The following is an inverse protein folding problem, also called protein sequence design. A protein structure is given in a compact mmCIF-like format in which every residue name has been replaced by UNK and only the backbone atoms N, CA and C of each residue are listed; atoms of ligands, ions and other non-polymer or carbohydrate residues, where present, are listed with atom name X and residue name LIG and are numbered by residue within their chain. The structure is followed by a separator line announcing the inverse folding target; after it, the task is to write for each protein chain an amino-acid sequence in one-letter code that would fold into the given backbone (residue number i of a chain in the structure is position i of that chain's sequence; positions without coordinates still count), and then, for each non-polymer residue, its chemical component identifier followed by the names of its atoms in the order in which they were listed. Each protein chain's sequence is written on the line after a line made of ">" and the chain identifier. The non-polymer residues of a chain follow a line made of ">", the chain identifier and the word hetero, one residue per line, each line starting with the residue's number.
data_IF_834429855786
#
_entry.id   IF_834429855786
#
_cell.length_a   1.000
_cell.length_b   1.000
_cell.length_c   1.000
_cell.angle_alpha   90.00
_cell.angle_beta   90.00
_cell.angle_gamma   90.00
#
_symmetry.space_group_name_H-M   'P 1'
#
loop_
_entity.id
_entity.type
_entity.pdbx_description
1 polymer ?
#
# COMPACT_ATOMS: atom_id res chain seq x y z
N UNK A 1 18.50 7.88 28.58
CA UNK A 1 20.04 6.90 28.64
C UNK A 1 20.36 6.25 27.85
N UNK A 2 21.12 6.44 26.79
CA UNK A 2 21.55 5.19 25.77
C UNK A 2 22.10 4.15 26.73
N UNK A 3 21.59 3.08 26.42
CA UNK A 3 22.14 1.31 26.71
C UNK A 3 22.86 0.99 25.29
N UNK A 4 24.04 0.96 25.06
CA UNK A 4 24.24 0.02 24.30
C UNK A 4 24.88 -1.13 24.83
N UNK A 5 23.76 -2.31 24.53
CA UNK A 5 23.95 -3.82 24.52
C UNK A 5 23.47 -4.34 23.27
N UNK A 6 24.92 -4.94 22.62
CA UNK A 6 25.08 -5.68 21.44
C UNK A 6 24.75 -4.71 20.01
N UNK A 7 25.63 -3.45 20.13
CA UNK A 7 26.22 -2.95 19.82
C UNK A 7 24.86 -1.79 18.49
N UNK A 8 24.00 -1.96 19.40
CA UNK A 8 21.92 -1.43 18.97
C UNK A 8 21.67 -0.36 19.81
N UNK A 9 21.41 0.88 19.56
CA UNK A 9 20.76 2.39 20.32
C UNK A 9 19.14 1.77 20.42
N UNK A 10 19.05 1.87 22.07
CA UNK A 10 17.50 1.33 22.44
C UNK A 10 16.92 2.33 22.94
N UNK A 11 16.07 2.44 22.73
CA UNK A 11 14.86 3.81 22.89
C UNK A 11 13.59 3.42 23.34
N UNK A 12 13.79 3.97 24.60
CA UNK A 12 11.80 4.49 24.75
C UNK A 12 11.21 5.48 24.64
N UNK A 13 10.85 5.62 23.71
CA UNK A 13 9.88 6.54 23.18
C UNK A 13 8.72 7.13 24.29
N UNK A 14 8.17 6.58 24.66
CA UNK A 14 6.68 6.55 25.41
C UNK A 14 5.71 7.51 24.98
N UNK A 15 5.43 7.69 23.40
CA UNK A 15 4.93 8.27 22.52
C UNK A 15 5.31 9.50 21.95
N UNK A 16 6.36 9.96 22.36
CA UNK A 16 6.86 10.91 21.95
C UNK A 16 7.80 10.83 20.26
N UNK A 17 7.94 11.39 19.51
CA UNK A 17 8.65 12.03 18.33
C UNK A 17 9.96 11.76 18.92
N UNK A 18 11.31 10.64 17.83
CA UNK A 18 12.44 10.73 18.17
C UNK A 18 13.49 11.70 17.66
N UNK A 19 13.61 11.43 16.07
CA UNK A 19 14.69 12.10 15.36
C UNK A 19 14.24 13.19 14.35
N UNK A 20 14.20 14.45 14.27
CA UNK A 20 13.89 15.26 13.56
C UNK A 20 15.16 15.19 12.23
N UNK A 21 14.87 15.01 11.24
CA UNK A 21 15.53 14.39 9.81
C UNK A 21 16.61 15.74 9.70
N UNK A 22 17.44 15.71 9.03
CA UNK A 22 18.46 16.00 8.49
C UNK A 22 19.13 15.64 7.43
N UNK A 23 19.91 16.89 6.10
CA UNK A 23 20.17 16.03 5.09
C UNK A 23 21.38 15.14 5.42
N UNK A 24 21.83 13.94 4.78
CA UNK A 24 22.72 12.61 5.15
C UNK A 24 22.72 12.13 6.27
N UNK A 25 21.49 12.26 7.09
CA UNK A 25 21.23 11.94 8.42
C UNK A 25 20.99 10.51 8.40
N UNK A 26 21.92 9.60 9.26
CA UNK A 26 21.94 8.04 9.07
C UNK A 26 21.48 7.70 10.37
N UNK A 27 20.14 6.81 10.51
CA UNK A 27 19.64 6.09 11.66
C UNK A 27 19.71 4.47 11.48
N UNK A 28 21.17 4.16 11.96
CA UNK A 28 21.03 2.39 11.93
C UNK A 28 21.19 1.97 13.53
N UNK A 29 21.34 0.79 13.54
CA UNK A 29 21.22 -0.12 14.35
C UNK A 29 20.30 0.03 15.69
N UNK A 30 19.10 0.92 15.15
CA UNK A 30 18.43 1.32 16.51
C UNK A 30 17.40 0.34 16.39
N UNK A 31 16.55 0.26 18.23
CA UNK A 31 15.42 -0.54 18.12
C UNK A 31 14.69 0.10 19.58
N UNK A 32 13.90 0.90 18.91
CA UNK A 32 12.61 1.63 19.54
C UNK A 32 11.07 0.96 20.28
N UNK A 33 10.98 1.70 20.94
CA UNK A 33 9.28 1.17 21.39
C UNK A 33 8.49 2.42 21.84
N UNK A 34 7.23 2.12 22.01
CA UNK A 34 6.26 3.43 21.87
C UNK A 34 6.80 4.74 21.40
N UNK A 35 6.75 4.81 19.97
CA UNK A 35 7.18 5.74 18.95
C UNK A 35 5.78 6.65 19.21
N UNK A 36 5.83 7.77 19.36
CA UNK A 36 4.81 8.73 18.76
C UNK A 36 4.90 9.32 17.40
N UNK A 37 4.95 10.22 17.01
CA UNK A 37 4.09 10.74 15.80
C UNK A 37 5.88 10.70 14.80
N UNK A 38 6.63 9.71 14.35
CA UNK A 38 7.96 9.24 14.32
C UNK A 38 9.17 9.16 15.30
N UNK A 39 9.30 7.49 14.69
CA UNK A 39 10.87 7.58 15.01
C UNK A 39 11.43 8.47 14.02
N UNK A 40 11.14 9.02 12.77
CA UNK A 40 12.26 9.55 11.67
C UNK A 40 11.03 10.69 11.69
N UNK A 41 11.22 12.45 12.09
CA UNK A 41 9.94 13.06 11.57
C UNK A 41 11.01 14.01 10.51
N UNK A 42 9.95 13.74 9.18
CA UNK A 42 10.70 14.92 8.13
C UNK A 42 9.59 16.29 8.19
N UNK A 43 10.47 16.96 8.83
CA UNK A 43 9.69 18.43 8.73
C UNK A 43 9.79 20.00 8.42
N UNK A 44 11.01 19.32 7.32
CA UNK A 44 11.65 20.30 6.67
C UNK A 44 12.17 19.41 5.38
N UNK A 45 12.84 20.34 4.47
CA UNK A 45 13.31 19.46 3.27
C UNK A 45 14.51 18.68 3.33
N UNK A 46 14.48 17.81 3.25
CA UNK A 46 16.03 17.10 3.45
C UNK A 46 16.49 15.82 2.34
N UNK A 47 17.62 15.68 1.66
CA UNK A 47 18.11 14.71 0.82
C UNK A 47 19.03 14.28 1.88
N UNK A 48 19.09 12.46 1.07
CA UNK A 48 20.13 11.70 1.51
C UNK A 48 19.46 10.96 2.97
N UNK A 49 18.38 11.27 3.31
CA UNK A 49 18.15 10.13 4.60
C UNK A 49 18.39 8.84 4.82
N UNK A 50 19.19 8.10 5.69
CA UNK A 50 19.07 6.73 5.60
C UNK A 50 18.76 6.00 6.93
N UNK A 51 17.83 5.25 6.75
CA UNK A 51 17.31 4.65 7.70
C UNK A 51 17.66 2.71 7.76
N UNK A 52 18.35 2.38 8.36
CA UNK A 52 18.91 1.34 8.23
C UNK A 52 18.94 -0.15 9.20
N UNK A 53 18.94 -1.33 9.39
CA UNK A 53 18.68 -2.31 10.69
C UNK A 53 18.00 -1.25 11.86
N UNK A 54 17.15 -1.33 11.39
CA UNK A 54 16.11 -0.55 12.62
C UNK A 54 14.93 -1.20 12.82
N UNK A 55 14.57 -1.62 14.53
CA UNK A 55 13.70 -2.35 15.15
C UNK A 55 12.51 -1.46 15.85
N UNK A 56 10.72 -1.43 15.76
CA UNK A 56 10.51 -0.80 16.62
C UNK A 56 9.36 -1.63 16.89
N UNK A 57 8.78 -2.11 18.02
CA UNK A 57 7.71 -2.35 18.82
C UNK A 57 7.00 -1.23 19.37
N UNK A 58 5.65 -1.38 19.02
CA UNK A 58 4.59 -0.42 19.16
C UNK A 58 4.45 1.23 19.07
N UNK A 59 3.79 2.26 18.44
CA UNK A 59 3.75 3.25 18.33
C UNK A 59 2.48 4.01 17.36
N UNK A 60 2.89 4.88 17.14
CA UNK A 60 2.06 5.86 16.09
C UNK A 60 2.64 5.86 14.36
N UNK A 61 3.50 6.12 14.50
CA UNK A 61 4.49 5.64 12.98
C UNK A 61 5.58 5.77 13.23
N UNK A 62 5.76 4.98 12.23
CA UNK A 62 7.79 4.94 11.79
C UNK A 62 8.48 6.30 11.30
N UNK A 63 7.89 6.26 10.04
CA UNK A 63 8.08 7.49 9.42
C UNK A 63 7.38 8.75 9.14
N UNK A 64 7.25 9.66 9.57
CA UNK A 64 6.15 11.01 9.79
C UNK A 64 6.75 12.18 8.67
N UNK A 65 6.17 12.65 7.61
CA UNK A 65 6.30 14.00 7.32
C UNK A 65 5.36 14.80 7.87
N UNK A 66 5.64 15.61 8.52
CA UNK A 66 4.80 17.11 9.41
C UNK A 66 4.98 18.36 8.41
N UNK A 67 5.32 18.37 7.27
CA UNK A 67 5.08 18.97 6.47
C UNK A 67 3.91 20.14 6.27
N UNK A 68 3.15 21.18 5.93
CA UNK A 68 2.48 21.84 5.83
C UNK A 68 2.39 22.17 4.03
N UNK A 69 1.15 22.57 3.30
CA UNK A 69 1.59 23.15 2.04
C UNK A 69 1.77 24.63 2.05
N UNK A 70 2.22 25.63 3.43
CA UNK A 70 2.76 26.46 3.15
C UNK A 70 4.45 25.99 3.73
N UNK A 71 4.56 25.19 3.87
CA UNK A 71 6.38 24.70 4.63
C UNK A 71 6.26 23.13 4.19
N UNK A 72 6.18 22.35 2.41
CA UNK A 72 6.49 21.24 2.10
C UNK A 72 7.47 20.76 2.73
N UNK A 73 7.83 19.29 3.61
CA UNK A 73 8.92 19.01 4.07
C UNK A 73 8.93 17.83 2.98
N UNK A 74 9.95 18.10 2.08
CA UNK A 74 10.71 16.94 0.71
C UNK A 74 11.11 16.12 1.52
N UNK A 75 11.48 14.64 0.73
CA UNK A 75 12.27 14.00 1.25
C UNK A 75 12.97 13.12 -0.43
N UNK A 76 13.94 13.72 -0.88
CA UNK A 76 15.16 13.43 -2.11
C UNK A 76 15.81 11.96 -1.47
N UNK A 77 15.57 11.44 -2.51
CA UNK A 77 16.83 9.93 -2.09
C UNK A 77 16.94 9.60 -1.04
N UNK A 78 15.65 9.32 0.04
CA UNK A 78 15.17 8.57 1.63
C UNK A 78 15.54 7.36 1.30
N UNK A 79 16.33 6.70 2.05
CA UNK A 79 16.76 5.40 1.90
C UNK A 79 16.59 4.40 3.26
N UNK A 80 15.40 3.70 2.72
CA UNK A 80 14.80 2.54 4.11
C UNK A 80 15.19 1.53 3.78
N UNK A 81 16.39 0.68 4.84
CA UNK A 81 16.32 -0.62 4.79
C UNK A 81 16.25 -1.87 5.82
N UNK A 82 15.85 -2.84 5.65
CA UNK A 82 16.27 -3.90 7.28
C UNK A 82 15.36 -3.06 8.24
N UNK A 83 14.06 -2.60 7.58
CA UNK A 83 13.66 -2.35 8.93
C UNK A 83 11.98 -3.51 9.75
N UNK A 84 11.89 -3.52 10.71
CA UNK A 84 10.59 -4.33 11.19
C UNK A 84 10.05 -3.72 12.34
N UNK A 85 9.03 -3.49 12.01
CA UNK A 85 8.28 -2.30 12.74
C UNK A 85 6.42 -3.48 13.17
N UNK A 86 6.24 -3.32 14.28
CA UNK A 86 5.29 -4.19 14.83
C UNK A 86 4.16 -3.51 15.73
N UNK A 87 2.77 -3.74 15.58
CA UNK A 87 2.12 -2.95 16.88
C UNK A 87 1.99 -1.29 15.87
N UNK A 88 2.11 -0.79 15.46
CA UNK A 88 1.66 0.55 14.75
C UNK A 88 0.00 0.75 14.58
N UNK A 89 -0.63 1.99 15.70
CA UNK A 89 -1.53 2.32 15.24
C UNK A 89 -2.09 3.39 14.29
N UNK A 90 -1.16 3.83 13.62
CA UNK A 90 -0.80 4.72 12.04
C UNK A 90 -0.61 3.80 10.85
N UNK A 91 0.40 3.51 11.21
CA UNK A 91 1.38 3.33 9.75
C UNK A 91 2.54 2.93 9.95
N UNK A 92 3.74 2.86 9.11
CA UNK A 92 4.61 2.77 9.03
C UNK A 92 5.73 4.06 8.37
N UNK A 93 5.25 4.48 7.31
CA UNK A 93 5.52 5.56 6.59
C UNK A 93 4.35 6.63 5.70
N UNK A 94 4.38 7.82 6.00
CA UNK A 94 3.72 8.58 5.63
C UNK A 94 5.06 9.21 4.71
N UNK A 95 4.59 9.59 3.41
CA UNK A 95 5.71 10.25 2.01
C UNK A 95 4.53 11.07 1.77
N UNK A 96 5.27 12.65 1.75
CA UNK A 96 4.26 14.05 0.54
C UNK A 96 5.08 15.31 0.10
N UNK A 97 4.57 15.62 -0.60
CA UNK A 97 5.25 16.90 -1.07
C UNK A 97 6.52 16.70 -2.40
N UNK A 98 6.31 16.32 -3.46
CA UNK A 98 6.97 16.10 -4.43
C UNK A 98 7.96 15.64 -4.04
N UNK A 99 7.94 14.41 -2.92
CA UNK A 99 9.36 13.70 -2.45
C UNK A 99 9.77 12.90 -3.40
N UNK A 100 11.02 12.38 -3.73
CA UNK A 100 11.59 11.83 -4.47
C UNK A 100 12.47 10.98 -4.43
N UNK A 101 12.60 9.95 -5.28
CA UNK A 101 14.13 9.15 -6.34
C UNK A 101 14.30 8.23 -4.38
N UNK A 102 13.13 7.96 -3.82
CA UNK A 102 13.16 7.20 -2.40
C UNK A 102 13.30 5.71 -2.78
N UNK A 103 14.34 4.53 -1.57
CA UNK A 103 13.98 3.50 -2.06
C UNK A 103 13.54 2.94 -0.40
N UNK A 104 12.51 1.61 -0.54
CA UNK A 104 12.47 0.92 0.84
C UNK A 104 12.20 -0.75 0.66
N UNK A 105 13.48 -1.17 1.20
CA UNK A 105 13.80 -2.55 0.78
C UNK A 105 13.94 -3.06 2.11
N UNK A 106 13.15 -4.22 2.08
CA UNK A 106 13.24 -5.20 3.41
C UNK A 106 12.72 -4.64 4.45
N UNK A 107 11.54 -4.44 4.02
CA UNK A 107 10.58 -3.69 5.20
C UNK A 107 9.34 -4.48 5.75
N UNK A 108 9.68 -4.42 6.66
CA UNK A 108 8.11 -5.34 7.26
C UNK A 108 7.31 -4.59 8.43
N UNK A 109 6.22 -4.72 8.11
CA UNK A 109 5.71 -3.59 9.03
C UNK A 109 4.46 -4.21 9.43
N UNK A 110 3.53 -4.21 11.06
CA UNK A 110 2.20 -4.68 11.23
C UNK A 110 1.55 -3.59 11.71
N UNK A 111 0.75 -3.96 11.59
CA UNK A 111 -1.07 -2.59 12.51
C UNK A 111 -1.13 -3.27 13.42
N UNK A 112 -2.19 -2.73 14.44
CA UNK A 112 -3.16 -3.15 15.15
C UNK A 112 -4.16 -2.65 14.90
N UNK A 113 -5.48 -2.96 15.63
CA UNK A 113 -7.15 -2.70 15.22
C UNK A 113 -7.02 -1.83 15.60
N UNK A 114 -7.27 -0.41 15.35
CA UNK A 114 -7.64 0.90 15.67
C UNK A 114 -9.00 1.47 15.93
N UNK A 115 -9.30 1.69 16.46
CA UNK A 115 -10.99 2.34 16.78
C UNK A 115 -10.90 3.84 16.85
N UNK A 116 -10.07 4.80 16.13
CA UNK A 116 -10.32 6.14 16.92
C UNK A 116 -10.85 6.69 15.30
N UNK A 117 -11.61 8.41 15.26
CA UNK A 117 -12.19 8.82 14.53
C UNK A 117 -10.91 9.40 13.51
N UNK A 118 -9.95 9.36 14.05
CA UNK A 118 -8.72 10.07 13.69
C UNK A 118 -7.26 9.54 12.99
N UNK A 119 -7.71 8.20 13.18
CA UNK A 119 -6.88 7.24 13.22
C UNK A 119 -6.71 6.22 12.01
N UNK A 120 -6.79 6.34 11.26
CA UNK A 120 -6.84 5.86 9.49
C UNK A 120 -5.57 5.56 9.06
N UNK A 121 -5.39 3.97 9.61
CA UNK A 121 -4.34 2.93 9.38
C UNK A 121 -3.69 2.92 8.34
N UNK A 122 -2.65 2.87 7.47
CA UNK A 122 -1.67 2.72 6.55
C UNK A 122 -0.45 2.27 6.70
N UNK A 123 0.38 1.36 6.16
CA UNK A 123 1.35 0.49 5.95
C UNK A 123 2.27 1.65 5.66
N UNK A 124 2.14 2.17 4.45
CA UNK A 124 2.40 3.35 3.37
C UNK A 124 1.77 4.10 2.77
N UNK A 125 1.94 4.97 3.49
CA UNK A 125 0.75 6.11 2.61
C UNK A 125 1.74 6.96 1.77
N UNK A 126 1.34 7.33 0.28
CA UNK A 126 2.04 8.16 -0.68
C UNK A 126 1.28 9.33 -1.00
N UNK A 127 1.28 10.77 -0.94
CA UNK A 127 0.30 11.98 -1.38
C UNK A 127 1.29 13.11 -1.87
N UNK A 128 0.41 13.80 -2.39
CA UNK A 128 1.09 14.79 -2.54
C UNK A 128 1.97 15.54 -3.21
N UNK A 129 2.07 14.49 -4.85
CA UNK A 129 2.64 14.46 -5.94
C UNK A 129 4.22 13.91 -6.05
N UNK A 130 4.01 12.68 -4.82
CA UNK A 130 5.29 12.05 -4.24
C UNK A 130 6.09 11.35 -5.82
N UNK A 131 6.94 11.24 -6.25
CA UNK A 131 7.30 10.17 -7.02
C UNK A 131 8.56 9.66 -7.00
N UNK A 132 8.89 8.65 -8.60
CA UNK A 132 10.32 7.96 -8.55
C UNK A 132 10.85 7.01 -7.05
N UNK A 133 9.33 6.55 -6.54
CA UNK A 133 9.70 5.43 -5.13
C UNK A 133 9.99 4.04 -5.78
N UNK A 134 10.83 3.54 -4.94
CA UNK A 134 10.74 1.77 -5.02
C UNK A 134 10.60 1.12 -4.10
N UNK A 135 9.81 0.29 -3.76
CA UNK A 135 9.12 -0.35 -2.80
C UNK A 135 9.65 -2.15 -3.22
N UNK A 136 10.56 -2.54 -2.28
CA UNK A 136 11.25 -4.35 -2.53
C UNK A 136 11.64 -5.05 -1.33
N UNK A 137 10.62 -6.25 -1.56
CA UNK A 137 10.56 -7.09 -0.73
C UNK A 137 9.58 -6.22 0.83
N UNK A 138 8.97 -5.14 0.57
CA UNK A 138 8.02 -4.80 1.36
C UNK A 138 6.95 -5.63 1.85
N UNK A 139 6.59 -5.82 3.12
CA UNK A 139 5.26 -6.59 3.47
C UNK A 139 4.70 -5.70 4.48
N UNK A 140 3.31 -4.90 4.58
CA UNK A 140 2.71 -4.22 5.17
C UNK A 140 1.69 -5.20 5.89
N UNK A 141 0.98 -5.13 6.90
CA UNK A 141 0.18 -6.42 7.35
C UNK A 141 -0.50 -5.47 8.45
N UNK A 142 -1.74 -6.07 8.54
CA UNK A 142 -2.91 -5.94 9.35
C UNK A 142 -3.32 -4.44 9.91
N UNK A 143 -3.63 -3.96 9.36
CA UNK A 143 -3.73 -2.27 9.41
C UNK A 143 -5.04 -1.91 9.21
N UNK A 144 -5.70 -2.16 10.34
CA UNK A 144 -6.89 -2.32 10.28
C UNK A 144 -8.08 -1.16 11.23
N UNK A 145 -8.79 -0.64 10.72
CA UNK A 145 -9.74 0.55 11.24
C UNK A 145 -10.90 0.02 11.80
N UNK A 146 -11.25 -0.16 12.78
CA UNK A 146 -12.83 -0.45 13.55
C UNK A 146 -13.25 0.76 13.39
N UNK A 147 -14.80 0.77 12.74
CA UNK A 147 -15.68 1.51 12.36
C UNK A 147 -16.91 1.38 13.32
N UNK A 148 -18.08 1.82 13.22
CA UNK A 148 -19.52 1.14 13.61
C UNK A 148 -19.79 0.55 12.70
N UNK A 149 -20.69 -0.53 12.28
CA UNK A 149 -20.74 -1.65 11.26
C UNK A 149 -21.49 -1.27 10.43
N UNK A 150 -22.20 -0.11 10.44
CA UNK A 150 -22.61 0.57 9.38
C UNK A 150 -21.84 1.54 8.51
N UNK A 151 -20.71 1.64 8.96
CA UNK A 151 -19.65 2.28 8.55
C UNK A 151 -18.69 1.34 7.48
N UNK A 152 -17.99 2.23 6.36
CA UNK A 152 -16.89 1.96 5.59
C UNK A 152 -15.55 1.74 6.65
N UNK A 153 -15.16 0.42 6.48
CA UNK A 153 -13.94 0.75 7.27
C UNK A 153 -12.67 0.82 6.37
N UNK A 154 -11.76 1.77 6.70
CA UNK A 154 -10.67 2.07 5.71
C UNK A 154 -9.44 1.15 6.75
N UNK A 155 -8.47 0.86 5.42
CA UNK A 155 -7.19 0.48 6.01
C UNK A 155 -6.27 -0.15 5.24
N UNK A 156 -4.92 0.14 4.81
CA UNK A 156 -4.56 0.07 3.30
C UNK A 156 -3.55 -0.29 3.65
N UNK A 157 -2.70 -1.71 2.86
CA UNK A 157 -1.35 -2.16 3.04
C UNK A 157 -0.09 -0.84 2.32
N UNK A 158 -0.39 -0.53 1.35
CA UNK A 158 -0.02 0.43 0.50
C UNK A 158 -1.24 1.41 -0.17
N UNK A 159 -0.94 2.97 0.07
CA UNK A 159 -1.99 3.60 -0.48
C UNK A 159 -0.81 4.62 -1.39
N UNK A 160 -1.52 4.94 -2.27
CA UNK A 160 -0.74 5.91 -3.14
C UNK A 160 -1.89 7.00 -3.98
N UNK A 161 -1.87 8.45 -3.62
CA UNK A 161 -2.80 9.06 -4.00
C UNK A 161 -2.67 9.86 -5.41
N UNK A 162 -3.79 10.04 -5.92
CA UNK A 162 -3.60 11.21 -6.91
C UNK A 162 -2.26 11.96 -6.88
N UNK A 163 -1.85 12.45 -8.19
CA UNK A 163 -0.76 13.13 -8.59
C UNK A 163 0.67 12.64 -8.39
N UNK A 164 0.53 11.90 -7.24
CA UNK A 164 1.85 10.64 -7.45
C UNK A 164 1.90 10.09 -8.54
N UNK A 165 3.34 9.34 -8.69
CA UNK A 165 3.39 8.84 -10.62
C UNK A 165 5.00 8.04 -10.21
N UNK A 166 5.18 7.53 -11.48
CA UNK A 166 6.38 7.10 -11.23
C UNK A 166 6.71 5.60 -10.03
N UNK A 167 5.43 4.95 -9.25
CA UNK A 167 6.06 4.18 -8.28
C UNK A 167 5.81 2.74 -8.61
N UNK A 168 7.27 1.89 -7.94
CA UNK A 168 7.47 0.39 -8.21
C UNK A 168 7.91 -0.03 -7.49
N UNK A 169 6.70 -1.33 -7.34
CA UNK A 169 6.34 -2.31 -6.20
C UNK A 169 7.05 -3.88 -6.62
N UNK A 170 8.00 -4.03 -5.85
CA UNK A 170 8.77 -5.30 -6.33
C UNK A 170 8.86 -6.30 -5.40
N UNK A 171 8.05 -7.60 -5.59
CA UNK A 171 8.12 -8.59 -4.71
C UNK A 171 7.78 -7.73 -2.85
N UNK A 172 6.71 -7.29 -3.30
CA UNK A 172 5.53 -6.68 -1.77
C UNK A 172 4.44 -7.66 -1.57
N UNK A 173 3.96 -7.54 -0.51
CA UNK A 173 3.32 -8.15 -0.12
C UNK A 173 2.60 -7.21 1.29
N UNK A 174 0.75 -7.54 0.97
CA UNK A 174 0.29 -6.88 1.69
C UNK A 174 -0.97 -8.08 2.04
N UNK A 175 -0.93 -7.99 3.63
CA UNK A 175 -2.11 -9.04 4.05
C UNK A 175 -3.08 -8.30 5.18
N UNK A 176 -4.20 -9.16 5.42
CA UNK A 176 -4.81 -8.50 6.84
C UNK A 176 -5.32 -7.16 6.85
N UNK A 177 -5.26 -6.22 6.14
CA UNK A 177 -5.84 -5.25 6.14
C UNK A 177 -7.26 -4.87 5.83
N UNK A 178 -8.04 -3.74 6.77
CA UNK A 178 -9.08 -4.10 6.74
C UNK A 178 -9.93 -3.31 5.36
N UNK A 179 -9.56 -2.81 4.15
CA UNK A 179 -9.51 -2.29 3.01
C UNK A 179 -8.94 -2.59 1.92
N UNK A 180 -7.94 -2.07 1.17
CA UNK A 180 -6.53 -2.20 0.49
C UNK A 180 -5.40 -3.12 1.15
N UNK A 181 -5.39 -4.07 0.16
CA UNK A 181 -3.62 -4.04 -0.02
C UNK A 181 -3.10 -3.53 -0.80
N UNK A 182 -3.40 -3.16 -2.19
CA UNK A 182 -2.60 -1.81 -2.50
C UNK A 182 -3.69 -0.90 -3.31
N UNK A 183 -4.16 0.00 -2.46
CA UNK A 183 -4.82 1.00 -3.09
C UNK A 183 -4.44 2.04 -4.29
N UNK A 184 -4.42 2.06 -4.93
CA UNK A 184 -3.31 3.09 -5.91
C UNK A 184 -3.60 3.81 -7.00
N UNK A 185 -3.77 4.76 -6.99
CA UNK A 185 -4.47 6.74 -7.75
C UNK A 185 -3.37 6.67 -8.24
N UNK A 186 -2.06 6.51 -8.31
CA UNK A 186 -0.29 6.59 -8.85
C UNK A 186 -0.67 6.55 -10.18
N UNK A 187 -0.30 7.36 -11.33
CA UNK A 187 0.30 7.09 -12.42
C UNK A 187 1.15 6.34 -13.05
N UNK A 188 1.57 5.90 -13.97
CA UNK A 188 2.81 5.40 -14.17
C UNK A 188 3.39 4.17 -13.38
N UNK A 189 2.49 3.20 -12.70
CA UNK A 189 3.31 2.24 -11.51
C UNK A 189 3.54 1.23 -11.92
N UNK A 190 4.31 0.21 -11.65
CA UNK A 190 4.24 -0.67 -11.76
C UNK A 190 3.99 -1.91 -10.70
N UNK A 191 3.81 -2.71 -10.92
CA UNK A 191 3.54 -4.25 -9.46
C UNK A 191 4.31 -5.43 -10.26
N UNK A 192 5.30 -5.68 -9.60
CA UNK A 192 6.82 -6.85 -9.97
C UNK A 192 6.38 -8.00 -9.09
N UNK A 193 5.88 -8.93 -9.42
CA UNK A 193 5.64 -10.06 -8.26
C UNK A 193 4.95 -9.63 -7.24
N UNK A 194 4.20 -8.85 -7.06
CA UNK A 194 3.47 -9.03 -5.98
C UNK A 194 2.44 -9.59 -5.67
N UNK A 195 2.11 -9.58 -3.89
CA UNK A 195 1.30 -10.58 -3.40
C UNK A 195 0.34 -9.66 -2.61
N UNK A 196 -1.36 -10.02 -2.58
CA UNK A 196 -2.33 -9.37 -1.86
C UNK A 196 -3.49 -10.21 -1.35
N UNK A 197 -3.27 -10.57 0.08
CA UNK A 197 -4.47 -11.25 0.77
C UNK A 197 -5.06 -11.14 1.70
N UNK A 198 -6.08 -11.69 2.04
CA UNK A 198 -6.65 -11.63 3.42
C UNK A 198 -7.20 -9.58 3.50
N UNK A 199 -7.56 -9.17 2.96
CA UNK A 199 -7.85 -7.57 2.17
C UNK A 199 -9.55 -7.53 2.05
N UNK A 200 -9.96 -6.61 2.46
CA UNK A 200 -11.50 -6.34 1.51
C UNK A 200 -11.24 -6.40 0.16
N UNK A 201 -10.21 -5.37 -0.19
CA UNK A 201 -10.10 -5.28 -1.59
C UNK A 201 -7.89 -5.97 -2.01
N UNK A 202 -7.91 -6.78 -2.15
CA UNK A 202 -6.62 -7.12 -2.41
C UNK A 202 -5.92 -6.19 -3.33
N UNK A 203 -6.38 -5.74 -4.52
CA UNK A 203 -6.24 -4.59 -5.45
C UNK A 203 -7.28 -3.87 -5.70
N UNK A 204 -6.63 -2.60 -5.43
CA UNK A 204 -7.42 -1.42 -5.88
C UNK A 204 -6.93 0.24 -6.90
N UNK A 205 -7.32 -0.51 -7.89
CA UNK A 205 -6.73 0.55 -9.32
C UNK A 205 -7.27 1.09 -9.85
N UNK A 206 -6.61 2.62 -9.85
CA UNK A 206 -7.32 3.95 -10.06
C UNK A 206 -7.14 4.70 -11.10
N UNK A 207 -5.59 4.06 -11.80
CA UNK A 207 -4.66 4.25 -12.94
C UNK A 207 -4.27 3.48 -13.87
N UNK A 208 -3.76 3.62 -15.14
CA UNK A 208 -3.24 2.38 -15.94
C UNK A 208 -1.95 1.76 -14.46
N UNK A 209 -2.13 0.41 -15.00
CA UNK A 209 -0.58 -0.33 -14.24
C UNK A 209 -0.50 -1.67 -15.36
N UNK A 210 1.08 -1.60 -15.06
CA UNK A 210 1.64 -2.51 -16.15
C UNK A 210 2.37 -3.64 -14.47
N UNK A 211 1.84 -4.93 -14.58
CA UNK A 211 2.35 -5.54 -13.77
C UNK A 211 3.04 -6.90 -14.33
N UNK A 212 4.00 -7.79 -13.75
CA UNK A 212 4.72 -8.86 -14.01
C UNK A 212 3.88 -9.99 -13.74
N UNK A 213 3.77 -10.09 -12.17
CA UNK A 213 2.86 -11.07 -11.92
C UNK A 213 1.92 -10.47 -10.85
N UNK A 214 0.93 -10.73 -10.65
CA UNK A 214 -0.34 -10.33 -9.46
C UNK A 214 -0.78 -11.54 -8.65
N UNK A 215 -0.85 -11.88 -7.75
CA UNK A 215 -0.62 -12.75 -6.89
C UNK A 215 -2.41 -12.07 -5.58
N UNK A 216 -3.44 -12.70 -6.01
CA UNK A 216 -4.37 -12.25 -4.89
C UNK A 216 -5.00 -13.32 -4.47
N UNK A 217 -4.77 -13.46 -3.16
CA UNK A 217 -5.38 -14.93 -2.21
C UNK A 217 -6.52 -14.26 -0.88
N UNK A 218 -7.72 -15.03 -1.02
CA UNK A 218 -8.86 -15.08 -0.33
C UNK A 218 -9.38 -13.70 0.22
N UNK A 219 -9.83 -12.64 -0.78
CA UNK A 219 -10.07 -11.84 -0.24
C UNK A 219 -11.21 -12.07 0.89
N UNK A 220 -10.97 -11.02 1.93
CA UNK A 220 -11.76 -11.22 3.07
C UNK A 220 -12.22 -9.69 4.09
N UNK A 221 -13.23 -9.69 4.42
CA UNK A 221 -13.56 -8.61 4.88
C UNK A 221 -13.90 -8.34 6.45
N UNK A 222 -12.79 -7.79 7.31
CA UNK A 222 -12.48 -8.13 8.88
C UNK A 222 -13.86 -7.25 9.32
N UNK A 223 -14.59 -6.45 8.44
CA UNK A 223 -15.66 -5.65 9.06
C UNK A 223 -16.29 -4.71 8.11
N UNK A 224 -17.36 -3.32 8.49
CA UNK A 224 -17.87 -2.65 8.28
C UNK A 224 -18.57 -2.88 6.32
N UNK A 225 -19.18 -1.73 6.33
CA UNK A 225 -19.95 -1.81 4.80
C UNK A 225 -18.96 -1.95 3.79
N UNK A 226 -19.42 -2.68 2.65
CA UNK A 226 -18.56 -2.58 1.03
C UNK A 226 -18.54 -4.06 1.05
N UNK A 227 -17.95 -4.42 -0.70
CA UNK A 227 -17.70 -5.17 -1.07
C UNK A 227 -16.36 -5.74 -1.03
N UNK A 228 -16.43 -7.34 -0.80
CA UNK A 228 -15.05 -8.39 -0.91
C UNK A 228 -14.38 -8.64 -2.61
N UNK A 229 -13.53 -8.24 -3.24
CA UNK A 229 -13.25 -8.56 -4.44
C UNK A 229 -11.22 -8.79 -4.42
N UNK A 230 -11.64 -9.10 -5.56
CA UNK A 230 -10.09 -9.87 -5.62
C UNK A 230 -9.65 -8.27 -5.88
N UNK A 231 -10.03 -7.57 -7.70
CA UNK A 231 -9.07 -6.51 -8.09
C UNK A 231 -10.87 -5.21 -8.13
N UNK A 232 -10.71 -4.62 -7.04
CA UNK A 232 -11.39 -3.52 -7.60
C UNK A 232 -10.73 -2.36 -8.68
N UNK A 233 -11.15 -1.98 -10.13
CA UNK A 233 -10.69 -1.52 -10.76
C UNK A 233 -11.86 -0.10 -10.88
N UNK A 234 -11.23 1.13 -10.61
CA UNK A 234 -11.44 2.57 -11.08
C UNK A 234 -11.61 2.85 -12.27
N UNK A 235 -12.56 3.13 -13.16
CA UNK A 235 -12.10 3.35 -14.75
C UNK A 235 -12.24 4.87 -14.75
N UNK A 236 -12.21 5.15 -16.15
CA UNK A 236 -12.14 6.61 -16.52
C UNK A 236 -13.01 7.78 -15.97
N UNK A 237 -12.90 8.33 -15.16
CA UNK A 237 -14.36 9.65 -14.36
C UNK A 237 -14.57 10.34 -15.81
N UNK A 238 -13.82 10.57 -16.24
CA UNK A 238 -13.90 11.65 -17.55
C UNK A 238 -15.15 11.05 -18.93
N UNK A 239 -16.21 11.37 -18.92
CA UNK A 239 -16.87 11.41 -20.00
C UNK A 239 -15.71 11.00 -21.45
N UNK A 240 -15.99 9.70 -22.49
CA UNK A 240 -15.72 9.95 -23.62
C UNK A 240 -13.79 9.63 -23.29
N UNK A 241 -13.35 9.70 -21.87
CA UNK A 241 -11.73 9.42 -21.57
C UNK A 241 -11.64 8.35 -22.14
N UNK A 242 -9.89 8.17 -22.45
CA UNK A 242 -9.29 6.68 -23.00
C UNK A 242 -9.84 6.03 -21.19
N UNK A 243 -9.90 4.98 -21.97
CA UNK A 243 -10.08 3.78 -20.99
C UNK A 243 -8.68 3.59 -20.13
N UNK A 244 -8.68 3.00 -18.69
CA UNK A 244 -7.27 3.00 -17.70
C UNK A 244 -7.02 1.73 -18.66
N UNK A 245 -5.56 1.19 -18.91
CA UNK A 245 -5.50 -0.27 -18.99
C UNK A 245 -4.73 -0.83 -17.88
N UNK A 246 -5.10 -2.23 -18.08
CA UNK A 246 -4.83 -2.84 -16.54
C UNK A 246 -3.58 -4.26 -17.38
N UNK A 247 -2.07 -4.17 -17.62
CA UNK A 247 -1.88 -5.12 -18.08
C UNK A 247 -0.93 -6.65 -16.91
N UNK A 248 -1.31 -7.45 -17.29
CA UNK A 248 -0.91 -8.28 -16.22
C UNK A 248 0.01 -9.87 -16.91
N UNK A 249 0.95 -9.93 -16.74
CA UNK A 249 1.62 -10.86 -17.97
C UNK A 249 1.20 -12.07 -17.38
N UNK A 250 1.81 -12.40 -15.92
CA UNK A 250 0.97 -13.92 -15.28
C UNK A 250 0.29 -13.25 -13.76
N UNK A 251 -1.38 -13.83 -14.16
CA UNK A 251 -2.26 -13.20 -12.92
C UNK A 251 -2.39 -14.44 -12.11
N UNK A 252 -1.76 -14.48 -10.81
CA UNK A 252 -2.61 -15.66 -9.69
C UNK A 252 -4.17 -15.54 -9.00
N UNK A 253 -5.02 -16.42 -8.71
CA UNK A 253 -5.71 -16.10 -7.98
C UNK A 253 -6.15 -17.03 -7.56
N UNK A 254 -6.36 -17.12 -6.14
CA UNK A 254 -6.62 -18.59 -5.24
C UNK A 254 -7.31 -17.98 -4.05
N UNK A 255 -8.68 -18.68 -4.32
CA UNK A 255 -10.05 -17.76 -2.96
C UNK A 255 -10.39 -19.28 -2.88
N UNK A 256 -11.05 -20.09 -2.10
CA UNK A 256 -12.46 -20.89 -1.41
C UNK A 256 -13.57 -20.10 -1.62
N UNK A 257 -13.74 -18.80 -1.51
CA UNK A 257 -14.64 -18.42 -1.99
C UNK A 257 -14.97 -17.56 -3.17
N UNK A 258 -16.00 -17.93 -4.12
CA UNK A 258 -16.69 -17.10 -4.93
C UNK A 258 -16.67 -15.46 -5.33
N UNK A 259 -15.89 -14.74 -4.43
CA UNK A 259 -15.87 -13.46 -4.51
C UNK A 259 -15.38 -13.16 -6.13
N UNK A 260 -15.87 -12.08 -6.40
CA UNK A 260 -15.91 -11.27 -7.75
C UNK A 260 -13.87 -11.53 -8.24
N UNK A 261 -13.61 -11.74 -9.06
CA UNK A 261 -12.57 -11.43 -9.91
C UNK A 261 -12.18 -9.94 -10.03
N UNK A 262 -12.97 -9.73 -10.84
CA UNK A 262 -12.69 -7.66 -11.23
C UNK A 262 -14.20 -7.00 -11.09
N UNK A 263 -14.17 -6.72 -10.11
CA UNK A 263 -15.09 -5.26 -9.87
C UNK A 263 -14.88 -4.04 -10.71
N UNK A 264 -15.25 -3.22 -11.51
CA UNK A 264 -15.19 -2.28 -12.29
C UNK A 264 -16.44 -1.62 -11.84
N UNK A 265 -15.35 0.11 -11.60
CA UNK A 265 -16.65 0.96 -11.47
C UNK A 265 -16.29 2.20 -12.30
N UNK A 266 -16.97 3.34 -12.22
CA UNK A 266 -16.49 4.78 -12.48
C UNK A 266 -16.95 4.53 -14.39
N UNK A 267 -16.27 3.82 -15.09
CA UNK A 267 -15.92 3.37 -16.27
C UNK A 267 -15.18 3.00 -17.44
N UNK A 268 -14.49 2.71 -18.75
CA UNK A 268 -14.32 1.79 -19.14
C UNK A 268 -12.72 1.43 -18.72
N UNK A 269 -12.60 0.27 -18.61
CA UNK A 269 -11.52 -0.18 -18.11
C UNK A 269 -11.06 -1.51 -19.14
N UNK A 270 -9.73 -1.66 -19.92
CA UNK A 270 -9.33 -2.95 -20.96
C UNK A 270 -8.10 -3.04 -19.40
N UNK A 271 -8.37 -4.98 -19.92
CA UNK A 271 -7.78 -5.90 -18.92
C UNK A 271 -6.96 -6.78 -20.08
N UNK A 272 -5.68 -6.98 -19.97
CA UNK A 272 -4.77 -7.45 -20.63
C UNK A 272 -3.92 -8.27 -19.91
N UNK A 273 -4.32 -9.71 -19.80
CA UNK A 273 -3.29 -11.23 -19.16
C UNK A 273 -3.02 -11.92 -20.02
N UNK A 274 -1.55 -11.70 -19.73
CA UNK A 274 -1.23 -12.91 -20.98
C UNK A 274 -1.30 -14.53 -20.92
N UNK A 275 -1.04 -14.49 -19.60
CA UNK A 275 -0.83 -16.01 -18.60
C UNK A 275 -1.88 -15.78 -17.01
N UNK A 276 -2.35 -17.19 -17.20
CA UNK A 276 -3.10 -17.57 -15.68
C UNK A 276 -3.34 -18.49 -15.13
N UNK A 277 -3.13 -18.45 -13.50
CA UNK A 277 -3.96 -19.70 -12.67
C UNK A 277 -4.67 -19.15 -12.01
N UNK A 278 -5.80 -19.61 -11.93
CA UNK A 278 -7.18 -19.55 -11.49
C UNK A 278 -7.25 -20.36 -10.63
N UNK A 279 -7.65 -20.57 -9.69
CA UNK A 279 -8.22 -21.48 -8.72
C UNK A 279 -9.91 -20.60 -7.70
N UNK A 280 -10.75 -20.79 -8.12
CA UNK A 280 -11.89 -20.21 -7.31
C UNK A 280 -13.09 -21.46 -7.66
N UNK A 281 -14.16 -21.52 -6.97
CA UNK A 281 -15.24 -22.37 -7.14
C UNK A 281 -16.12 -21.69 -8.66
N UNK A 282 -16.34 -23.07 -8.60
CA UNK A 282 -17.65 -22.83 -10.16
C UNK A 282 -18.52 -21.56 -9.78
N UNK A 283 -18.87 -21.19 -10.97
CA UNK A 283 -19.50 -19.80 -10.74
C UNK A 283 -18.78 -18.95 -10.43
N UNK A 284 -17.87 -18.57 -10.28
CA UNK A 284 -17.30 -17.45 -9.33
C UNK A 284 -17.57 -16.06 -10.80
N UNK A 285 -17.63 -14.98 -10.66
CA UNK A 285 -17.83 -13.87 -11.58
C UNK A 285 -16.45 -13.06 -11.66
N UNK A 286 -16.27 -13.58 -12.66
CA UNK A 286 -15.07 -13.08 -13.58
C UNK A 286 -14.90 -11.44 -13.62
N UNK A 287 -16.26 -10.94 -14.33
CA UNK A 287 -16.28 -9.81 -14.43
C UNK A 287 -17.39 -8.36 -13.42
N UNK A 288 -17.85 -8.11 -12.91
CA UNK A 288 -18.76 -7.38 -12.51
C UNK A 288 -18.64 -6.08 -12.50
N UNK A 289 -19.83 -5.52 -13.15
CA UNK A 289 -19.13 -4.30 -13.61
C UNK A 289 -20.42 -3.27 -11.94
N UNK A 290 -19.89 -2.43 -11.71
CA UNK A 290 -20.46 -1.34 -10.98
C UNK A 290 -20.85 -0.10 -11.66
N UNK A 291 -22.26 0.52 -11.67
CA UNK A 291 -22.90 1.96 -11.73
C UNK A 291 -22.24 2.15 -13.29
N UNK A 292 -20.96 3.02 -13.65
CA UNK A 292 -21.00 3.32 -14.99
C UNK A 292 -19.48 2.22 -15.46
N UNK A 293 -18.84 1.39 -14.95
CA UNK A 293 -18.04 0.44 -15.25
C UNK A 293 -18.28 -0.65 -16.58
N UNK A 294 -17.30 -0.76 -16.74
CA UNK A 294 -17.19 -1.74 -18.39
C UNK A 294 -16.02 -2.06 -18.59
N UNK A 295 -15.97 -3.02 -19.52
CA UNK A 295 -14.68 -3.72 -20.14
C UNK A 295 -15.32 -4.61 -21.58
N UNK A 296 -14.96 -2.79 -22.26
CA UNK A 296 -15.39 -2.95 -23.80
C UNK A 296 -14.77 -4.28 -24.49
N UNK A 297 -15.09 -4.97 -25.08
CA UNK A 297 -14.15 -5.48 -25.52
C UNK A 297 -14.14 -6.94 -25.18
N UNK A 298 -14.19 -7.01 -23.12
CA UNK A 298 -13.86 -8.34 -22.77
C UNK A 298 -12.25 -8.41 -22.34
N UNK A 299 -12.20 -9.15 -21.47
CA UNK A 299 -10.28 -9.23 -21.63
C UNK A 299 -9.95 -9.88 -22.43
N UNK A 300 -8.62 -9.47 -22.79
CA UNK A 300 -8.06 -9.84 -23.49
C UNK A 300 -6.87 -10.81 -23.50
N UNK A 301 -7.17 -12.19 -23.45
CA UNK A 301 -6.46 -13.77 -22.89
C UNK A 301 -5.04 -13.97 -24.10
N UNK A 302 -3.96 -13.66 -23.55
CA UNK A 302 -2.70 -14.71 -24.44
C UNK A 302 -2.82 -15.33 -24.78
N UNK A 303 -3.83 -16.85 -24.01
CA UNK A 303 -4.29 -17.89 -23.76
C UNK A 303 -5.58 -18.47 -23.98
N UNK A 304 -5.71 -19.50 -23.68
CA UNK A 304 -7.07 -19.93 -23.13
C UNK A 304 -7.77 -19.18 -22.27
N UNK A 305 -8.82 -18.81 -22.06
CA UNK A 305 -9.80 -18.09 -20.96
C UNK A 305 -9.93 -19.20 -19.72
N UNK A 306 -9.95 -18.46 -18.60
CA UNK A 306 -10.30 -19.83 -17.57
C UNK A 306 -11.79 -19.93 -17.67
N UNK A 307 -12.06 -21.29 -17.28
CA UNK A 307 -13.09 -21.73 -17.24
C UNK A 307 -13.69 -21.75 -15.11
N UNK A 308 -14.51 -20.62 -15.21
CA UNK A 308 -15.41 -20.67 -13.95
C UNK A 308 -16.27 -21.17 -13.58
#
# INVERSE_FOLDING_TARGET
>A
MLFEATGRTQIDARGEPVYHAKDRAAYRHVSAKDVGNGLVVLDRPTTGVVMDDVRVDGGYRVIENTGTDRAPARAIGLRVSNVTATNLRRGFARIRYDSRDGIFSDVTASGVLTTGAHDLPCGIAIADDASDFRFERCTMRGFQWKRNDRQYWNGDGFSAERGNRRLVFRACAAWDNSDGGFDLKASDSMLDDCISGRNARNYRLWSSISASRLTSIEPAKVGGIGDTVHFALMGAKAPGGPPIVIRIAHLVVKSAHGWPIFDVHDGPVRIIIDSHDIQVPAGTQLIRPRGKGSVPGGITWGGTPPKL
#
